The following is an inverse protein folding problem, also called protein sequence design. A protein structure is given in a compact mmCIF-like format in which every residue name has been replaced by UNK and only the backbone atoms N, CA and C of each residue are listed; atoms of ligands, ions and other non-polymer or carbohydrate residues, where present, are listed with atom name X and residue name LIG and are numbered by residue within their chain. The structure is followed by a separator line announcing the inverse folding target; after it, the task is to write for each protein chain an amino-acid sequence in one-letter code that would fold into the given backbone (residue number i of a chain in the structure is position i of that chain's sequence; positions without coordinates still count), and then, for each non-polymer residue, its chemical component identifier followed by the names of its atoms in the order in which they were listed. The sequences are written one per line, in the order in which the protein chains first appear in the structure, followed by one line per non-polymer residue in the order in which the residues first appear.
data_IF_696456288640
#
_entry.id   IF_696456288640
#
_cell.length_a   1.000
_cell.length_b   1.000
_cell.length_c   1.000
_cell.angle_alpha   90.00
_cell.angle_beta   90.00
_cell.angle_gamma   90.00
#
_symmetry.space_group_name_H-M   'P 1'
#
loop_
_entity.id
_entity.type
_entity.pdbx_description
1 polymer ?
#
# COMPACT_ATOMS: atom_id res chain seq x y z
N UNK A 1 -24.29 11.80 -4.01
CA UNK A 1 -23.02 11.75 -3.94
C UNK A 1 -22.50 11.48 -2.67
N UNK A 2 -22.62 12.37 -1.44
CA UNK A 2 -22.68 11.85 -0.27
C UNK A 2 -22.95 9.94 0.05
N UNK A 3 -24.21 9.68 0.02
CA UNK A 3 -23.80 8.07 -0.06
C UNK A 3 -23.39 7.31 -0.34
N UNK A 4 -23.03 7.13 -1.75
CA UNK A 4 -21.89 6.46 -2.91
C UNK A 4 -20.38 6.65 -1.99
N UNK A 5 -20.23 7.48 -1.67
CA UNK A 5 -18.55 7.97 -1.11
C UNK A 5 -18.68 7.26 0.28
N UNK A 6 -19.71 8.01 0.97
CA UNK A 6 -19.75 6.94 2.24
C UNK A 6 -19.73 5.47 2.00
N UNK A 7 -20.27 4.59 1.48
CA UNK A 7 -20.48 3.07 1.01
C UNK A 7 -18.79 2.88 0.28
N UNK A 8 -18.34 3.41 -0.13
CA UNK A 8 -16.89 3.57 -0.76
C UNK A 8 -15.99 3.71 0.20
N UNK A 9 -16.60 4.17 1.07
CA UNK A 9 -15.49 4.23 2.63
C UNK A 9 -15.60 3.81 3.75
N UNK A 10 -16.33 3.13 3.70
CA UNK A 10 -16.69 1.71 4.94
C UNK A 10 -16.42 0.51 4.10
N UNK A 11 -16.79 0.50 2.65
CA UNK A 11 -16.52 -0.96 2.23
C UNK A 11 -15.53 -1.62 1.68
N UNK A 12 -14.87 -0.33 0.86
CA UNK A 12 -13.51 -0.87 0.35
C UNK A 12 -12.34 -0.74 0.99
N UNK A 13 -12.00 -0.12 2.29
CA UNK A 13 -10.82 -0.46 3.53
C UNK A 13 -11.45 -1.82 3.61
N UNK A 14 -12.62 -2.52 3.94
CA UNK A 14 -12.81 -3.74 4.79
C UNK A 14 -12.97 -4.86 3.95
N UNK A 15 -12.66 -4.44 2.96
CA UNK A 15 -12.79 -5.81 1.90
C UNK A 15 -11.19 -5.63 1.22
N UNK A 16 -10.43 -4.79 1.38
CA UNK A 16 -9.14 -4.45 1.20
C UNK A 16 -8.50 -5.77 2.11
N UNK A 17 -9.05 -4.97 3.56
CA UNK A 17 -8.24 -6.05 4.59
C UNK A 17 -8.57 -7.43 5.11
N UNK A 18 -9.93 -8.03 4.21
CA UNK A 18 -10.24 -9.39 3.88
C UNK A 18 -9.44 -9.89 2.99
N UNK A 19 -9.11 -9.05 1.70
CA UNK A 19 -8.49 -9.81 1.05
C UNK A 19 -6.71 -10.00 1.21
N UNK A 20 -6.22 -8.91 1.56
CA UNK A 20 -5.32 -8.93 2.11
C UNK A 20 -4.83 -9.87 3.09
N UNK A 21 -5.63 -9.63 4.14
CA UNK A 21 -5.18 -10.99 5.35
C UNK A 21 -5.49 -12.64 4.46
N UNK A 22 -6.25 -12.33 3.81
CA UNK A 22 -6.58 -13.70 3.24
C UNK A 22 -5.42 -14.64 2.34
N UNK A 23 -4.88 -13.29 1.83
CA UNK A 23 -3.58 -13.90 1.15
C UNK A 23 -2.36 -13.86 1.48
N UNK A 24 -2.31 -13.46 2.43
CA UNK A 24 -0.90 -13.22 3.59
C UNK A 24 -1.03 -14.62 4.44
N UNK A 25 -2.83 -15.06 4.97
CA UNK A 25 -2.34 -16.33 5.35
C UNK A 25 -2.13 -17.37 4.82
N UNK A 26 -2.64 -17.51 3.19
CA UNK A 26 -2.40 -18.25 2.15
C UNK A 26 -1.44 -18.75 2.21
N UNK A 27 -0.10 -17.10 1.91
CA UNK A 27 1.23 -17.43 1.58
C UNK A 27 2.12 -18.10 3.03
N UNK A 28 1.70 -17.43 4.58
CA UNK A 28 1.93 -18.14 5.50
C UNK A 28 2.01 -19.23 5.12
N UNK A 29 0.90 -20.04 5.39
CA UNK A 29 -0.02 -21.42 5.18
C UNK A 29 1.12 -21.69 4.27
N UNK A 30 1.60 -21.60 3.12
CA UNK A 30 2.53 -21.88 1.81
C UNK A 30 3.50 -22.60 2.17
N UNK A 31 4.18 -21.06 2.93
CA UNK A 31 5.52 -21.25 3.91
C UNK A 31 5.96 -22.38 4.81
N UNK A 32 4.99 -22.25 5.41
CA UNK A 32 4.30 -23.30 6.41
C UNK A 32 4.71 -24.78 5.76
N UNK A 33 3.84 -25.29 4.92
CA UNK A 33 3.67 -26.32 4.08
C UNK A 33 4.97 -26.41 3.61
N UNK A 34 5.58 -25.74 2.90
CA UNK A 34 6.76 -26.05 2.40
C UNK A 34 7.99 -26.19 3.19
N UNK A 35 8.24 -25.43 4.22
CA UNK A 35 9.02 -25.87 5.33
C UNK A 35 8.92 -27.06 6.29
N UNK A 36 7.59 -27.65 6.41
CA UNK A 36 7.30 -29.05 7.03
C UNK A 36 7.58 -30.43 6.17
N UNK A 37 7.64 -29.88 5.21
CA UNK A 37 7.41 -30.91 3.85
C UNK A 37 9.40 -31.04 3.15
N UNK A 38 9.94 -30.35 4.16
CA UNK A 38 11.60 -30.05 3.20
C UNK A 38 12.24 -30.86 4.51
N UNK A 39 12.50 -32.28 3.97
CA UNK A 39 13.58 -32.90 5.14
C UNK A 39 15.13 -31.50 5.81
N UNK A 40 15.26 -31.39 4.83
CA UNK A 40 16.38 -29.78 5.38
C UNK A 40 16.27 -28.97 6.37
N UNK A 41 14.91 -28.95 6.03
CA UNK A 41 14.38 -27.29 7.31
C UNK A 41 14.25 -27.95 8.33
N UNK A 42 13.49 -29.79 9.02
CA UNK A 42 13.65 -30.23 10.04
C UNK A 42 14.80 -30.61 10.28
N UNK A 43 16.06 -30.59 9.74
CA UNK A 43 17.27 -30.72 10.21
C UNK A 43 17.53 -30.22 11.53
N UNK A 44 17.91 -30.76 12.93
CA UNK A 44 18.70 -30.03 14.09
C UNK A 44 17.50 -28.89 14.60
N UNK A 45 15.90 -28.94 14.87
CA UNK A 45 15.10 -28.08 15.27
C UNK A 45 14.86 -27.08 14.26
N UNK A 46 15.68 -26.64 13.19
CA UNK A 46 15.47 -25.50 12.45
C UNK A 46 14.27 -25.18 12.50
N UNK A 47 13.67 -25.89 12.00
CA UNK A 47 11.93 -24.94 11.66
C UNK A 47 11.41 -24.73 12.83
N UNK A 48 11.16 -25.75 14.05
CA UNK A 48 10.71 -25.24 15.25
C UNK A 48 11.13 -24.02 15.82
N UNK A 49 12.56 -23.53 15.89
CA UNK A 49 13.30 -22.60 16.34
C UNK A 49 12.83 -21.71 15.73
N UNK A 50 13.21 -21.33 14.41
CA UNK A 50 12.71 -20.35 13.31
C UNK A 50 11.18 -19.68 13.27
N UNK A 51 10.63 -20.70 12.87
CA UNK A 51 9.27 -20.94 12.18
C UNK A 51 8.04 -21.18 12.85
N UNK A 52 8.24 -22.27 13.39
CA UNK A 52 6.92 -23.56 13.77
C UNK A 52 6.50 -22.89 15.51
N UNK A 53 7.52 -22.49 16.30
CA UNK A 53 7.12 -21.65 17.44
C UNK A 53 6.98 -20.25 17.38
N UNK A 54 7.01 -19.28 16.20
CA UNK A 54 6.49 -18.12 15.98
C UNK A 54 5.79 -17.58 15.42
N UNK A 55 5.09 -19.03 14.73
CA UNK A 55 3.96 -18.85 13.57
C UNK A 55 2.87 -18.11 14.02
N UNK A 56 2.41 -18.46 14.76
CA UNK A 56 1.37 -17.22 15.70
C UNK A 56 1.11 -16.16 15.60
N UNK A 57 2.81 -16.20 16.35
CA UNK A 57 3.04 -14.86 16.27
C UNK A 57 3.23 -13.54 14.93
N UNK A 58 3.62 -14.45 14.01
CA UNK A 58 4.14 -13.81 12.48
C UNK A 58 2.47 -13.69 12.14
N UNK A 59 1.28 -14.74 12.08
CA UNK A 59 0.02 -14.38 11.68
C UNK A 59 -0.36 -12.96 12.18
N UNK A 60 -0.39 -13.03 13.73
CA UNK A 60 -0.74 -11.92 14.58
C UNK A 60 -0.42 -10.57 14.09
N UNK A 61 1.17 -10.11 13.82
CA UNK A 61 1.85 -9.40 13.34
C UNK A 61 1.77 -8.74 12.27
N UNK A 62 1.30 -10.04 11.10
CA UNK A 62 0.47 -9.56 9.95
C UNK A 62 -0.70 -9.01 9.88
N UNK A 63 -1.24 -9.37 10.59
CA UNK A 63 -2.76 -8.35 10.87
C UNK A 63 -2.67 -7.35 11.92
N UNK A 64 -2.29 -7.65 12.62
CA UNK A 64 -1.50 -6.05 12.97
C UNK A 64 -1.56 -5.01 11.82
N UNK A 65 -0.66 -5.31 11.06
CA UNK A 65 0.05 -4.31 9.72
C UNK A 65 -1.21 -4.18 8.81
N UNK A 66 -1.65 -5.26 8.65
CA UNK A 66 -2.94 -5.34 7.51
C UNK A 66 -4.06 -4.28 8.53
N UNK A 67 -4.35 -4.32 9.59
CA UNK A 67 -5.40 -3.35 10.16
C UNK A 67 -4.96 -2.04 10.14
N UNK A 68 -3.65 -2.00 10.08
CA UNK A 68 -2.78 -0.50 10.23
C UNK A 68 -3.14 0.08 9.01
N UNK A 69 -2.88 -0.61 7.65
CA UNK A 69 -2.52 0.04 6.37
C UNK A 69 -4.42 0.17 6.40
N UNK A 70 -5.14 -0.83 6.30
CA UNK A 70 -6.77 -0.55 6.66
C UNK A 70 -7.11 0.44 7.30
N UNK A 71 -6.59 1.12 8.25
CA UNK A 71 -6.68 2.77 9.54
C UNK A 71 -6.54 4.12 8.56
N UNK A 72 -5.13 3.91 7.73
CA UNK A 72 -4.55 4.83 7.33
C UNK A 72 -5.14 4.93 5.90
N UNK A 73 -5.73 3.78 5.06
CA UNK A 73 -6.15 4.25 3.92
C UNK A 73 -7.89 4.82 4.34
N UNK A 74 -8.09 4.39 5.07
CA UNK A 74 -9.72 4.74 5.72
C UNK A 74 -9.63 6.78 6.01
N UNK A 75 -8.89 6.91 6.75
CA UNK A 75 -8.19 7.89 7.32
C UNK A 75 -7.96 8.87 6.44
N UNK A 76 -6.77 8.80 4.87
CA UNK A 76 -6.61 9.28 3.90
C UNK A 76 -8.04 9.54 3.28
N UNK A 77 -8.79 8.38 2.88
CA UNK A 77 -10.07 9.00 2.05
C UNK A 77 -10.85 10.02 3.23
N UNK A 78 -10.97 9.75 4.11
CA UNK A 78 -12.07 10.72 4.63
C UNK A 78 -11.47 12.33 4.66
N UNK A 79 -9.73 12.47 4.73
CA UNK A 79 -9.00 14.15 4.49
C UNK A 79 -9.38 14.34 2.71
N UNK A 80 -9.41 13.08 1.81
CA UNK A 80 -9.24 13.41 0.35
C UNK A 80 -11.02 14.07 0.56
N UNK A 81 -11.67 12.99 1.06
CA UNK A 81 -13.95 13.43 0.94
C UNK A 81 -13.52 15.28 1.46
N UNK A 82 -12.97 16.06 2.82
CA UNK A 82 -12.90 17.00 3.42
C UNK A 82 -11.77 17.72 2.47
N UNK A 83 -11.19 17.30 1.60
CA UNK A 83 -10.40 18.37 0.72
C UNK A 83 -11.26 18.54 -0.61
N UNK A 84 -12.32 17.83 -0.98
CA UNK A 84 -13.30 17.87 -2.31
C UNK A 84 -14.68 18.53 -1.38
N UNK A 85 -14.84 18.49 -0.57
CA UNK A 85 -16.47 19.05 0.46
C UNK A 85 -15.77 20.57 1.04
N UNK A 86 -14.98 20.23 1.91
CA UNK A 86 -14.95 21.85 2.46
C UNK A 86 -14.24 22.94 1.74
N UNK A 87 -14.90 23.93 1.60
CA UNK A 87 -14.68 25.71 1.32
C UNK A 87 -12.83 25.99 1.98
N UNK A 88 -12.34 25.73 1.28
CA UNK A 88 -11.06 26.28 2.21
C UNK A 88 -9.50 26.19 1.20
N UNK A 89 -8.26 27.06 1.27
CA UNK A 89 -7.33 26.91 1.08
C UNK A 89 -6.53 25.85 0.16
N UNK A 90 -7.57 24.85 1.36
CA UNK A 90 -6.80 23.28 0.84
C UNK A 90 -7.47 22.55 -0.17
N UNK A 91 -8.72 22.27 -0.64
CA UNK A 91 -9.72 22.19 -1.38
C UNK A 91 -9.57 22.84 -2.64
N UNK A 92 -10.08 21.17 -3.13
CA UNK A 92 -9.75 21.26 -4.67
C UNK A 92 -9.98 22.62 -5.50
N UNK A 93 -11.17 22.50 -5.23
CA UNK A 93 -12.27 23.78 -6.55
C UNK A 93 -11.35 25.00 -5.52
N UNK A 94 -10.98 25.51 -4.85
CA UNK A 94 -10.52 26.52 -4.00
C UNK A 94 -8.81 26.84 -4.49
N UNK A 95 -8.25 26.03 -5.40
CA UNK A 95 -7.23 25.90 -5.64
C UNK A 95 -6.85 26.09 -7.22
N UNK A 96 -8.46 25.47 -7.75
CA UNK A 96 -8.75 25.83 -9.29
C UNK A 96 -9.12 27.39 -9.81
N UNK A 97 -9.65 27.39 -8.63
CA UNK A 97 -10.45 29.17 -8.82
C UNK A 97 -9.40 30.01 -8.39
N UNK A 98 -8.30 29.65 -8.12
CA UNK A 98 -7.00 30.69 -7.90
C UNK A 98 -6.44 30.94 -9.29
N UNK A 99 -5.86 30.03 -10.62
CA UNK A 99 -6.07 30.38 -11.25
C UNK A 99 -7.01 31.11 -12.19
N UNK A 100 -8.30 31.08 -12.05
CA UNK A 100 -8.91 31.17 -12.77
C UNK A 100 -9.34 32.81 -12.23
N UNK A 101 -9.17 33.51 -11.10
CA UNK A 101 -9.23 34.83 -10.62
C UNK A 101 -8.44 35.41 -10.79
N UNK A 102 -6.71 34.84 -11.30
CA UNK A 102 -5.74 35.72 -12.01
C UNK A 102 -6.13 35.65 -13.43
N UNK A 103 -6.40 34.81 -14.39
CA UNK A 103 -6.71 35.37 -15.15
C UNK A 103 -7.58 36.15 -15.48
N UNK A 104 -8.52 36.86 -14.57
CA UNK A 104 -9.84 37.45 -14.56
C UNK A 104 -9.45 38.62 -14.26
N UNK A 105 -8.42 38.51 -13.55
CA UNK A 105 -7.91 40.03 -13.05
C UNK A 105 -6.91 40.80 -14.78
N UNK A 106 -6.19 40.04 -15.32
CA UNK A 106 -5.77 40.04 -16.41
C UNK A 106 -6.42 40.58 -17.88
N UNK A 107 -8.04 40.17 -17.66
CA UNK A 107 -8.77 40.54 -18.77
C UNK A 107 -8.83 42.10 -18.50
N UNK A 108 -9.07 42.72 -20.11
CA UNK A 108 -8.78 43.94 -20.35
C UNK A 108 -10.63 44.06 -20.97
N UNK A 109 -11.07 44.98 -20.77
CA UNK A 109 -12.46 45.56 -21.34
C UNK A 109 -12.25 45.90 -22.56
N UNK A 110 -13.28 45.32 -24.12
CA UNK A 110 -13.51 45.29 -25.24
C UNK A 110 -14.04 47.16 -25.39
N UNK A 111 -13.95 47.98 -26.42
CA UNK A 111 -13.78 49.23 -26.68
C UNK A 111 -15.73 49.68 -26.25
N UNK A 112 -15.78 49.82 -25.18
CA UNK A 112 -17.31 50.74 -24.70
C UNK A 112 -17.78 49.50 -24.06
N UNK A 113 -17.21 48.67 -23.52
CA UNK A 113 -17.42 48.06 -21.99
C UNK A 113 -16.66 48.21 -20.85
N UNK A 114 -17.27 48.21 -19.92
CA UNK A 114 -16.24 48.45 -18.20
C UNK A 114 -15.77 47.17 -18.33
N UNK A 115 -14.68 47.10 -17.41
CA UNK A 115 -13.90 46.01 -16.78
C UNK A 115 -14.54 45.38 -16.01
N UNK A 116 -15.63 45.60 -15.28
CA UNK A 116 -16.26 44.76 -14.86
C UNK A 116 -16.90 43.77 -15.47
N UNK A 117 -17.69 44.38 -16.44
CA UNK A 117 -18.91 43.11 -17.29
C UNK A 117 -17.66 42.45 -18.00
N UNK A 118 -16.49 42.77 -18.43
CA UNK A 118 -15.09 41.63 -19.08
C UNK A 118 -15.05 40.65 -18.26
N UNK A 119 -14.81 41.11 -16.41
CA UNK A 119 -14.53 40.24 -15.61
C UNK A 119 -15.19 39.27 -15.43
N UNK A 120 -16.32 39.88 -15.30
CA UNK A 120 -17.56 38.83 -15.04
C UNK A 120 -17.95 38.16 -16.18
N UNK A 121 -17.88 38.46 -17.37
CA UNK A 121 -18.06 37.42 -18.85
C UNK A 121 -16.92 36.47 -18.52
N UNK A 122 -15.91 37.15 -18.46
CA UNK A 122 -14.73 35.51 -18.27
C UNK A 122 -14.71 34.73 -17.42
N UNK A 123 -15.18 35.34 -15.65
CA UNK A 123 -15.58 34.04 -15.11
C UNK A 123 -16.62 33.45 -15.03
N UNK A 124 -18.21 33.52 -15.84
CA UNK A 124 -19.40 33.18 -16.19
C UNK A 124 -18.48 31.71 -16.66
N UNK A 125 -17.73 31.84 -17.95
CA UNK A 125 -17.55 31.31 -19.06
C UNK A 125 -16.39 29.97 -18.65
N UNK A 126 -15.35 30.57 -17.76
CA UNK A 126 -14.87 29.86 -17.24
C UNK A 126 -14.66 29.33 -15.72
N UNK A 127 -15.52 29.43 -15.33
CA UNK A 127 -16.15 28.78 -13.95
C UNK A 127 -17.04 27.48 -14.50
N UNK A 128 -18.09 27.56 -15.15
CA UNK A 128 -18.77 26.74 -15.85
C UNK A 128 -18.26 25.67 -17.06
N UNK A 129 -17.35 26.34 -17.75
CA UNK A 129 -16.16 25.39 -18.54
C UNK A 129 -16.64 24.21 -17.86
N UNK A 130 -16.03 23.18 -19.35
CA UNK A 130 -15.28 21.62 -18.79
C UNK A 130 -13.99 21.35 -18.10
N UNK A 131 -13.10 22.20 -18.34
CA UNK A 131 -12.03 22.57 -17.85
C UNK A 131 -11.99 23.41 -16.46
N UNK A 132 -13.52 23.74 -15.94
CA UNK A 132 -13.62 24.75 -15.13
C UNK A 132 -13.32 24.12 -13.59
N UNK A 133 -13.71 24.85 -12.35
CA UNK A 133 -12.84 24.39 -11.16
C UNK A 133 -13.86 23.24 -10.65
N UNK A 134 -15.23 22.48 -11.08
CA UNK A 134 -15.63 21.61 -10.65
C UNK A 134 -15.04 19.85 -11.14
N UNK A 135 -14.47 20.27 -12.55
CA UNK A 135 -13.49 18.99 -12.94
C UNK A 135 -12.91 18.88 -12.18
N UNK A 136 -11.67 20.10 -11.99
CA UNK A 136 -10.62 19.86 -10.82
C UNK A 136 -10.64 19.09 -9.51
N UNK A 137 -12.57 19.06 -8.76
CA UNK A 137 -12.36 18.38 -8.02
C UNK A 137 -12.30 16.38 -8.26
N UNK A 138 -13.00 15.86 -9.31
CA UNK A 138 -13.15 15.02 -10.05
C UNK A 138 -11.41 14.14 -10.05
N UNK A 139 -10.57 15.09 -10.61
CA UNK A 139 -9.56 14.76 -11.17
C UNK A 139 -8.31 14.99 -10.07
N UNK A 140 -8.66 16.24 -9.02
CA UNK A 140 -7.69 15.78 -7.73
C UNK A 140 -7.92 14.65 -6.54
N UNK A 141 -8.93 13.97 -6.73
CA UNK A 141 -9.68 13.46 -5.85
C UNK A 141 -9.20 11.91 -6.81
N UNK A 142 -9.24 11.69 -7.63
CA UNK A 142 -8.80 10.38 -8.56
C UNK A 142 -7.05 10.45 -7.76
N UNK A 143 -6.19 11.63 -8.34
CA UNK A 143 -5.04 11.77 -8.51
C UNK A 143 -4.78 11.37 -6.79
N UNK A 144 -5.02 12.05 -5.79
CA UNK A 144 -5.14 11.85 -4.49
C UNK A 144 -5.02 10.10 -3.50
N UNK A 145 -6.58 9.87 -4.32
CA UNK A 145 -6.75 8.50 -3.94
C UNK A 145 -5.83 7.78 -4.80
N UNK A 146 -5.51 7.47 -5.76
CA UNK A 146 -4.09 6.58 -6.63
C UNK A 146 -3.30 6.17 -5.64
N UNK A 147 -2.68 7.81 -5.63
CA UNK A 147 -1.32 8.08 -4.64
C UNK A 147 -1.77 7.65 -3.32
N UNK A 148 -2.66 7.68 -2.62
CA UNK A 148 -3.06 6.94 -1.66
C UNK A 148 -3.15 5.92 -1.27
N UNK A 149 -3.51 4.80 -2.55
CA UNK A 149 -3.67 3.56 -2.33
C UNK A 149 -2.64 2.87 -2.54
N UNK A 150 -1.56 3.39 -3.42
CA UNK A 150 -0.09 3.45 -3.54
C UNK A 150 0.54 3.43 -2.62
N UNK A 151 0.98 4.39 -1.88
CA UNK A 151 1.65 4.35 -0.42
C UNK A 151 1.39 3.52 0.39
N UNK A 152 -0.21 3.35 0.85
CA UNK A 152 -0.55 2.34 1.68
C UNK A 152 -0.11 0.89 1.32
N UNK A 153 0.23 0.45 0.03
CA UNK A 153 0.73 -0.86 -0.05
C UNK A 153 1.70 -0.99 -0.42
N UNK A 154 2.56 -0.21 -0.90
CA UNK A 154 3.46 0.13 -0.78
C UNK A 154 4.58 -0.19 0.70
N UNK A 155 4.03 0.64 1.79
CA UNK A 155 4.17 0.56 3.39
C UNK A 155 4.27 -0.94 3.80
N UNK A 156 2.88 -1.11 3.27
CA UNK A 156 2.50 -2.65 3.50
C UNK A 156 3.50 -3.71 3.23
N UNK A 157 4.11 -3.64 1.86
CA UNK A 157 4.48 -4.40 1.33
C UNK A 157 5.89 -4.27 2.35
N UNK A 158 6.15 -2.84 2.55
CA UNK A 158 8.02 -3.48 2.74
C UNK A 158 7.93 -3.77 4.29
N UNK A 159 7.20 -3.61 5.03
CA UNK A 159 6.74 -4.10 6.24
C UNK A 159 6.58 -5.69 6.58
N UNK A 160 5.82 -6.09 5.52
CA UNK A 160 5.57 -7.82 5.17
C UNK A 160 7.27 -8.08 4.70
N UNK A 161 7.66 -7.90 3.74
CA UNK A 161 9.22 -8.16 3.36
C UNK A 161 10.29 -7.66 4.73
N UNK A 162 10.08 -6.99 5.57
CA UNK A 162 11.09 -6.74 6.76
C UNK A 162 10.90 -8.05 7.69
N UNK A 163 9.19 -8.50 7.87
CA UNK A 163 8.95 -9.65 8.61
C UNK A 163 9.80 -10.90 7.77
N UNK A 164 9.75 -10.95 6.63
CA UNK A 164 10.21 -12.63 5.88
C UNK A 164 12.00 -12.25 6.46
N UNK A 165 12.74 -11.18 6.34
CA UNK A 165 13.86 -10.45 6.16
C UNK A 165 14.59 -11.36 7.86
N UNK A 166 13.70 -11.10 8.73
CA UNK A 166 14.00 -11.33 10.37
C UNK A 166 14.03 -13.05 10.39
N UNK A 167 12.62 -13.60 9.39
CA UNK A 167 12.61 -14.91 9.63
C UNK A 167 13.81 -15.79 8.71
N UNK A 168 14.25 -14.99 7.86
CA UNK A 168 15.78 -15.45 7.12
C UNK A 168 16.79 -15.19 7.85
N UNK A 169 17.07 -14.55 8.56
CA UNK A 169 18.17 -13.56 9.70
C UNK A 169 17.98 -14.90 10.66
N UNK A 170 17.21 -15.61 10.91
CA UNK A 170 17.02 -16.59 12.25
C UNK A 170 17.35 -17.67 11.60
N UNK A 171 17.24 -17.97 10.43
CA UNK A 171 17.45 -19.32 10.16
C UNK A 171 19.30 -19.52 9.92
N UNK A 172 19.90 -17.98 9.08
CA UNK A 172 21.33 -17.55 8.80
C UNK A 172 22.02 -17.90 10.33
N UNK A 173 21.39 -17.81 11.31
CA UNK A 173 21.98 -17.44 12.35
C UNK A 173 22.59 -18.31 13.28
N UNK A 174 20.75 -19.13 12.96
CA UNK A 174 20.96 -21.20 13.42
C UNK A 174 22.22 -21.98 12.28
N UNK A 175 22.67 -21.33 11.33
CA UNK A 175 24.05 -22.00 10.78
C UNK A 175 25.05 -21.82 11.54
N UNK A 176 25.06 -20.53 12.15
CA UNK A 176 26.63 -19.79 12.13
C UNK A 176 26.51 -20.51 13.71
N UNK A 177 25.67 -21.61 14.79
CA UNK A 177 26.52 -21.29 15.88
C UNK A 177 27.21 -22.41 16.37
N UNK A 178 28.31 -21.92 17.06
CA UNK A 178 28.76 -23.12 17.62
C UNK A 178 29.31 -24.39 17.88
N UNK A 179 27.90 -25.12 17.85
CA UNK A 179 27.23 -26.49 18.59
C UNK A 179 27.44 -26.92 17.44
N UNK A 180 27.90 -26.52 16.10
CA UNK A 180 28.26 -27.66 15.17
C UNK A 180 29.59 -27.52 14.06
N UNK A 181 30.28 -27.93 15.30
CA UNK A 181 31.91 -28.21 14.66
C UNK A 181 31.92 -29.91 14.54
N UNK A 182 30.90 -30.48 14.76
CA UNK A 182 30.94 -32.18 14.62
C UNK A 182 30.32 -31.76 13.27
N UNK A 183 30.93 -33.19 12.97
CA UNK A 183 30.91 -33.78 11.57
C UNK A 183 28.97 -33.66 11.11
N UNK A 184 28.40 -33.77 12.01
CA UNK A 184 26.60 -34.12 11.59
C UNK A 184 26.55 -32.01 11.47
N UNK A 185 27.14 -31.05 12.12
CA UNK A 185 27.14 -29.97 11.98
C UNK A 185 27.82 -29.16 10.14
N UNK A 186 28.73 -29.47 10.51
CA UNK A 186 29.35 -29.51 9.08
C UNK A 186 28.51 -29.80 7.79
N UNK A 187 27.90 -31.14 8.05
CA UNK A 187 27.06 -31.62 7.01
C UNK A 187 25.85 -30.60 6.19
N UNK A 188 25.35 -30.64 8.17
CA UNK A 188 23.78 -29.52 8.30
C UNK A 188 24.46 -28.18 8.12
N UNK A 189 25.58 -27.55 7.95
CA UNK A 189 25.94 -26.43 7.69
C UNK A 189 25.80 -26.17 5.67
N UNK A 190 26.31 -27.40 5.36
CA UNK A 190 26.53 -27.45 3.39
C UNK A 190 25.24 -27.54 2.93
N UNK A 191 24.37 -28.42 3.88
CA UNK A 191 22.76 -28.69 3.56
C UNK A 191 21.94 -27.12 3.83
N UNK A 192 22.12 -26.55 4.88
CA UNK A 192 22.07 -25.01 5.03
C UNK A 192 22.35 -24.21 4.16
N UNK A 193 23.65 -24.54 3.52
CA UNK A 193 24.03 -23.49 2.49
C UNK A 193 23.13 -23.15 1.08
N UNK A 194 23.13 -24.85 0.66
CA UNK A 194 22.20 -24.87 -0.78
C UNK A 194 20.46 -24.06 -0.20
N UNK A 195 19.78 -24.82 1.04
CA UNK A 195 18.82 -24.09 1.32
C UNK A 195 18.81 -22.70 1.29
N UNK A 196 19.49 -21.92 1.74
CA UNK A 196 18.88 -20.43 1.59
C UNK A 196 19.18 -19.45 0.51
N UNK A 197 20.01 -20.27 -0.49
CA UNK A 197 19.82 -20.21 -1.89
C UNK A 197 18.62 -20.36 -2.60
N UNK A 198 17.85 -21.44 -2.29
CA UNK A 198 16.83 -22.08 -2.57
C UNK A 198 15.23 -21.32 -2.35
N UNK A 199 15.76 -21.12 -0.87
CA UNK A 199 14.63 -20.08 0.56
C UNK A 199 14.71 -18.31 -0.69
N UNK A 200 16.20 -18.48 -0.92
CA UNK A 200 15.93 -16.75 -1.72
C UNK A 200 15.45 -16.75 -2.76
N UNK A 201 15.35 -17.76 -3.71
CA UNK A 201 14.67 -17.89 -4.78
C UNK A 201 13.05 -18.04 -4.84
N UNK A 202 12.39 -19.30 -4.02
CA UNK A 202 11.05 -18.72 -3.89
C UNK A 202 10.63 -17.71 -3.38
N UNK A 203 11.64 -16.87 -2.54
CA UNK A 203 11.01 -15.40 -1.52
C UNK A 203 11.30 -14.33 -2.80
N UNK A 204 12.07 -14.35 -3.68
CA UNK A 204 12.54 -13.55 -5.06
C UNK A 204 11.02 -13.81 -5.88
N UNK A 205 10.73 -14.70 -6.15
CA UNK A 205 9.62 -15.29 -7.25
C UNK A 205 8.48 -15.86 -6.42
N UNK A 206 7.51 -16.35 -5.54
CA UNK A 206 6.30 -16.46 -5.32
C UNK A 206 5.75 -14.87 -4.57
N UNK A 207 6.97 -14.55 -3.49
CA UNK A 207 5.86 -13.57 -2.89
C UNK A 207 6.23 -11.95 -3.74
N UNK A 208 6.74 -11.89 -4.51
CA UNK A 208 7.25 -10.78 -5.56
C UNK A 208 6.17 -10.83 -6.39
N UNK A 209 5.46 -11.85 -7.11
CA UNK A 209 4.38 -12.20 -7.83
C UNK A 209 3.06 -12.08 -7.16
N UNK A 210 3.04 -12.51 -6.30
CA UNK A 210 1.94 -12.32 -5.28
C UNK A 210 1.55 -11.35 -4.79
N UNK A 211 2.75 -10.53 -4.47
CA UNK A 211 2.21 -9.18 -4.41
C UNK A 211 2.11 -8.02 -5.79
N UNK A 212 2.90 -8.17 -6.41
CA UNK A 212 2.10 -8.13 -8.20
C UNK A 212 0.54 -8.18 -8.51
N UNK A 213 0.19 -9.58 -8.38
CA UNK A 213 -1.03 -10.03 -8.21
C UNK A 213 -2.08 -9.05 -7.64
N UNK A 214 -1.90 -8.99 -6.18
CA UNK A 214 -2.35 -7.63 -5.58
C UNK A 214 -2.51 -6.52 -6.64
N UNK A 215 -1.59 -5.84 -7.23
CA UNK A 215 -1.60 -4.29 -8.08
C UNK A 215 -2.60 -4.74 -9.39
N UNK A 216 -2.97 -5.86 -9.67
CA UNK A 216 -3.21 -6.30 -11.20
C UNK A 216 -4.91 -6.22 -10.60
N UNK A 217 -5.40 -6.26 -9.71
CA UNK A 217 -7.11 -6.25 -9.07
C UNK A 217 -7.27 -4.70 -9.21
N UNK A 218 -6.91 -4.25 -10.50
CA UNK A 218 -7.52 -2.64 -10.58
C UNK A 218 -8.86 -2.61 -11.08
#
# INVERSE_FOLDING_TARGET
MDAAFRNVLDTAPAALKAQMAQTIKTVINDLNRQLKDDPQALAGDAYQLCFGKNRVGYEEEITLKVENARKELHQGLIAIQEKAIKPGDKGYFFKAMDDIYRAALEEKPGRGKKLKDARHAYLEENVIGLDGPFAAIAEGVEEDVKKLIKNTCDKLRKEVVEMLKTIRAAFQRQKNRKEQDTPEGQQFRKELHELVDEARRILEGVVTKSLEKCKENK
#
